data_IF_778345186972
#
_entry.id   IF_778345186972
#
_cell.length_a   1.000
_cell.length_b   1.000
_cell.length_c   1.000
_cell.angle_alpha   90.00
_cell.angle_beta   90.00
_cell.angle_gamma   90.00
#
_symmetry.space_group_name_H-M   'P 1'
#
loop_
_entity.id
_entity.type
_entity.pdbx_description
1 polymer ?
#
# COMPACT_ATOMS: atom_id res chain seq x y z
N UNK A 1 1.25 -12.68 -12.18
CA UNK A 1 1.27 -12.02 -11.50
C UNK A 1 1.32 -10.76 -12.04
N UNK A 2 1.84 -9.86 -12.93
CA UNK A 2 1.27 -8.88 -14.06
C UNK A 2 0.18 -8.73 -14.16
N UNK A 3 -0.70 -9.81 -15.11
CA UNK A 3 -2.19 -10.18 -15.44
C UNK A 3 -2.98 -9.37 -14.22
N UNK A 4 -4.02 -8.49 -14.79
CA UNK A 4 -4.87 -7.71 -14.35
C UNK A 4 -6.02 -8.91 -13.51
N UNK A 5 -6.14 -10.20 -13.75
CA UNK A 5 -7.11 -11.60 -13.56
C UNK A 5 -6.20 -12.16 -12.46
N UNK A 6 -4.85 -11.58 -12.20
CA UNK A 6 -4.39 -12.76 -11.23
C UNK A 6 -4.73 -12.07 -9.75
N UNK A 7 -4.93 -10.96 -9.65
CA UNK A 7 -5.42 -10.17 -8.39
C UNK A 7 -6.92 -10.20 -8.15
N UNK A 8 -7.88 -10.37 -9.31
CA UNK A 8 -9.58 -10.26 -8.53
C UNK A 8 -9.69 -11.81 -7.72
N UNK A 9 -9.07 -12.72 -8.20
CA UNK A 9 -9.15 -14.04 -7.44
C UNK A 9 -9.20 -14.03 -6.35
N UNK A 10 -8.63 -12.94 -5.34
CA UNK A 10 -8.90 -12.91 -3.70
C UNK A 10 -9.22 -11.63 -3.68
N UNK A 11 -10.37 -11.32 -4.23
CA UNK A 11 -11.52 -10.06 -4.17
C UNK A 11 -12.30 -10.70 -2.79
N UNK A 12 -13.14 -11.73 -2.43
CA UNK A 12 -13.69 -12.26 -1.58
C UNK A 12 -12.98 -11.93 -0.52
N UNK A 13 -11.90 -12.94 -0.29
CA UNK A 13 -11.10 -13.26 1.21
C UNK A 13 -10.13 -11.78 1.80
N UNK A 14 -9.94 -10.74 0.69
CA UNK A 14 -9.49 -9.66 1.19
C UNK A 14 -10.75 -8.83 1.68
N UNK A 15 -11.88 -8.56 0.52
CA UNK A 15 -13.04 -8.15 2.00
C UNK A 15 -13.41 -8.78 3.21
N UNK A 16 -13.37 -9.86 3.18
CA UNK A 16 -13.43 -10.21 4.81
C UNK A 16 -12.68 -9.81 5.59
N UNK A 17 -11.22 -10.16 5.09
CA UNK A 17 -9.78 -9.44 5.88
C UNK A 17 -10.44 -8.09 6.26
N UNK A 18 -10.91 -6.84 5.44
CA UNK A 18 -11.40 -5.58 5.13
C UNK A 18 -11.94 -5.39 6.24
N UNK A 19 -13.27 -6.41 6.13
CA UNK A 19 -14.37 -6.06 7.27
C UNK A 19 -13.73 -6.40 8.84
N UNK A 20 -13.13 -7.91 9.19
CA UNK A 20 -12.53 -7.82 10.88
C UNK A 20 -11.73 -6.10 10.37
N UNK A 21 -10.83 -5.58 10.33
CA UNK A 21 -10.32 -4.30 10.05
C UNK A 21 -11.14 -3.35 10.87
N UNK A 22 -12.58 -3.33 9.80
CA UNK A 22 -13.60 -2.38 10.11
C UNK A 22 -14.20 -2.58 11.16
N UNK A 23 -14.13 -3.89 11.55
CA UNK A 23 -14.89 -4.77 13.22
C UNK A 23 -13.67 -3.64 14.55
N UNK A 24 -12.62 -4.19 14.00
CA UNK A 24 -11.33 -3.51 14.87
C UNK A 24 -11.59 -2.22 14.88
N UNK A 25 -11.79 -1.21 13.88
CA UNK A 25 -12.00 -0.08 14.08
C UNK A 25 -12.67 0.40 15.20
N UNK A 26 -13.90 -0.13 15.14
CA UNK A 26 -15.18 -0.07 15.99
C UNK A 26 -14.48 -0.52 17.88
N UNK A 27 -13.71 -1.22 17.82
CA UNK A 27 -13.16 -1.59 19.33
C UNK A 27 -12.11 -0.56 19.39
N UNK A 28 -11.35 -0.30 18.78
CA UNK A 28 -10.22 0.07 19.40
C UNK A 28 -10.35 1.91 19.52
N UNK A 29 -11.49 2.26 18.75
CA UNK A 29 -11.66 3.71 18.78
C UNK A 29 -11.92 4.16 20.09
N UNK A 30 -11.83 5.16 20.79
CA UNK A 30 -12.39 5.69 22.36
C UNK A 30 -13.97 5.84 22.13
N UNK A 31 -14.43 6.84 23.34
CA UNK A 31 -16.22 7.66 23.60
C UNK A 31 -15.87 8.92 22.33
N UNK A 32 -14.92 9.38 22.05
CA UNK A 32 -15.01 10.70 20.69
C UNK A 32 -14.64 10.26 19.40
N UNK A 33 -14.78 8.62 19.16
CA UNK A 33 -14.90 8.51 17.94
C UNK A 33 -13.14 7.89 17.79
N UNK A 34 -12.13 8.55 18.67
CA UNK A 34 -10.45 8.63 17.75
C UNK A 34 -9.75 6.93 18.03
N UNK A 35 -9.17 6.79 17.24
CA UNK A 35 -8.12 6.03 17.08
C UNK A 35 -7.28 6.22 17.98
N UNK A 36 -6.04 5.42 18.80
CA UNK A 36 -5.16 5.20 19.09
C UNK A 36 -4.24 5.85 18.15
N UNK A 37 -3.50 6.70 18.24
CA UNK A 37 -1.94 7.42 18.09
C UNK A 37 -0.67 6.61 17.29
N UNK A 38 -1.04 5.27 17.51
CA UNK A 38 -0.24 4.03 17.04
C UNK A 38 -0.91 3.63 15.91
N UNK A 39 -2.18 4.57 15.16
CA UNK A 39 -3.00 3.48 14.58
C UNK A 39 -2.46 3.16 12.66
N UNK A 40 -1.33 4.03 12.45
CA UNK A 40 -0.35 3.36 11.53
C UNK A 40 -0.07 2.01 11.60
N UNK A 41 0.10 1.36 12.95
CA UNK A 41 0.66 0.12 13.37
C UNK A 41 -0.79 -0.49 13.30
N UNK A 42 -1.90 -0.57 13.24
CA UNK A 42 -2.96 -0.92 12.95
C UNK A 42 -3.09 -1.14 11.24
N UNK A 43 -2.67 -0.16 10.42
CA UNK A 43 -2.84 -0.33 9.36
C UNK A 43 -1.92 -1.10 9.11
N UNK A 44 -0.81 -1.51 9.23
CA UNK A 44 0.53 -2.43 9.01
C UNK A 44 -0.50 -3.98 9.43
N UNK A 45 -1.07 -3.81 10.51
CA UNK A 45 -1.45 -5.23 10.78
C UNK A 45 -2.65 -5.77 9.86
N UNK A 46 -3.47 -5.18 9.64
CA UNK A 46 -4.28 -4.80 8.40
C UNK A 46 -3.29 -5.70 6.78
N UNK A 47 -2.34 -5.08 7.07
CA UNK A 47 -1.71 -5.06 5.47
C UNK A 47 -1.15 -6.17 5.75
N UNK A 48 -0.48 -6.73 6.68
CA UNK A 48 0.42 -8.31 6.73
C UNK A 48 -0.39 -9.39 7.08
N UNK A 49 -1.90 -9.45 7.38
CA UNK A 49 -2.66 -10.00 7.55
C UNK A 49 -3.21 -10.36 5.97
N UNK A 50 -3.61 -9.29 5.45
CA UNK A 50 -4.08 -9.35 3.75
C UNK A 50 -3.13 -10.20 2.62
N UNK A 51 -1.62 -9.60 2.97
CA UNK A 51 -0.60 -10.43 2.02
C UNK A 51 -0.73 -11.68 2.17
N UNK A 52 -0.29 -12.27 3.71
CA UNK A 52 -0.21 -12.98 4.39
C UNK A 52 -1.25 -13.98 3.61
N UNK A 53 -2.37 -14.02 3.56
CA UNK A 53 -3.49 -14.65 2.89
C UNK A 53 -3.18 -14.80 1.26
N UNK A 54 -2.68 -13.70 0.75
CA UNK A 54 -2.29 -13.65 -0.46
C UNK A 54 -1.19 -14.82 -1.15
N UNK A 55 -0.23 -14.10 -0.24
CA UNK A 55 1.05 -14.77 -0.44
C UNK A 55 0.83 -15.93 -0.29
N UNK A 56 0.58 -16.77 0.84
CA UNK A 56 0.74 -18.00 1.64
C UNK A 56 -0.71 -18.81 1.76
N UNK A 57 -1.60 -18.17 1.90
CA UNK A 57 -3.19 -18.75 1.92
C UNK A 57 -3.31 -18.56 3.39
N UNK A 58 -2.52 -18.35 4.13
CA UNK A 58 -2.53 -18.51 5.72
C UNK A 58 -3.13 -17.17 6.15
N UNK A 59 -3.97 -17.34 7.50
CA UNK A 59 -4.34 -16.36 8.54
C UNK A 59 -3.26 -16.39 9.56
N UNK A 60 -2.66 -15.13 9.70
CA UNK A 60 -1.35 -15.34 10.79
C UNK A 60 -2.15 -14.48 12.02
N UNK A 61 -3.63 -14.24 12.26
CA UNK A 61 -3.89 -13.42 13.61
C UNK A 61 -3.65 -12.20 13.68
N UNK A 62 -3.21 -11.36 12.71
CA UNK A 62 -2.61 -9.80 12.76
C UNK A 62 -3.43 -9.13 13.27
N UNK A 63 -5.22 -9.01 13.46
CA UNK A 63 -6.17 -8.45 13.44
C UNK A 63 -6.87 -8.92 14.65
N UNK A 64 -6.17 -10.40 16.04
CA UNK A 64 -6.99 -10.33 17.00
C UNK A 64 -6.73 -9.37 18.24
N UNK A 65 -7.65 -9.47 19.42
CA UNK A 65 -7.36 -8.68 20.39
C UNK A 65 -5.52 -8.73 20.97
N UNK A 66 -5.24 -10.30 20.76
CA UNK A 66 -3.97 -10.40 21.40
C UNK A 66 -3.37 -10.86 20.08
N UNK A 67 -2.73 -10.18 19.32
CA UNK A 67 -1.75 -11.21 18.28
C UNK A 67 -0.72 -11.83 18.49
N UNK A 68 0.15 -12.60 17.37
CA UNK A 68 1.22 -12.99 18.10
C UNK A 68 2.56 -12.10 18.17
N UNK A 69 3.15 -12.17 18.79
CA UNK A 69 4.71 -11.71 19.24
C UNK A 69 5.23 -11.26 17.61
N UNK A 70 5.32 -12.35 16.72
CA UNK A 70 5.83 -12.45 15.79
C UNK A 70 5.05 -11.15 14.90
N UNK A 71 3.76 -11.27 14.92
CA UNK A 71 3.65 -10.16 14.15
C UNK A 71 3.86 -8.55 14.53
N UNK A 72 4.29 -8.29 15.40
CA UNK A 72 4.46 -6.95 16.17
C UNK A 72 6.25 -6.84 15.81
N UNK A 73 7.30 -8.17 16.16
CA UNK A 73 8.23 -8.29 15.98
C UNK A 73 8.70 -7.89 14.19
N UNK A 74 7.81 -8.63 13.42
CA UNK A 74 8.02 -8.07 11.92
C UNK A 74 7.65 -7.17 11.41
N UNK A 75 6.65 -6.30 12.31
CA UNK A 75 6.19 -4.78 11.77
C UNK A 75 7.28 -3.90 11.80
N UNK A 76 7.93 -4.13 13.31
CA UNK A 76 9.06 -3.27 13.54
C UNK A 76 10.54 -3.79 13.06
N UNK A 77 10.74 -4.97 12.77
CA UNK A 77 11.53 -4.95 11.60
C UNK A 77 11.81 -4.23 10.65
N UNK A 78 11.00 -4.23 9.93
CA UNK A 78 10.58 -4.01 8.82
C UNK A 78 10.86 -2.50 9.05
N UNK A 79 10.33 -1.45 9.74
CA UNK A 79 10.55 -0.36 10.09
C UNK A 79 11.71 -0.06 10.32
N UNK A 80 12.63 -0.76 10.87
CA UNK A 80 13.82 -0.87 11.05
C UNK A 80 14.92 -0.90 10.04
N UNK A 81 14.59 -1.61 9.46
CA UNK A 81 14.54 -2.08 8.06
C UNK A 81 15.03 -1.26 6.84
N UNK A 82 14.18 -0.36 6.61
CA UNK A 82 13.43 1.22 6.28
C UNK A 82 14.09 2.09 6.31
N UNK A 83 14.17 2.87 8.03
CA UNK A 83 14.58 3.51 8.35
C UNK A 83 16.24 3.55 7.82
N UNK A 84 16.97 2.22 8.41
CA UNK A 84 18.37 2.29 7.90
C UNK A 84 18.79 1.93 6.51
N UNK A 85 18.03 1.47 5.54
CA UNK A 85 18.54 1.23 4.16
C UNK A 85 19.12 2.68 3.41
N UNK A 86 18.53 4.23 3.87
CA UNK A 86 19.14 5.31 3.05
C UNK A 86 20.45 5.52 4.12
N UNK A 87 20.61 5.15 5.11
CA UNK A 87 21.72 5.27 5.80
C UNK A 87 23.26 4.73 5.47
N UNK A 88 22.42 3.40 5.27
CA UNK A 88 23.82 2.84 4.58
C UNK A 88 23.78 2.89 3.01
N UNK A 89 23.12 3.02 1.96
CA UNK A 89 23.15 3.51 0.86
C UNK A 89 23.55 5.02 0.40
N UNK A 90 23.39 5.57 1.22
CA UNK A 90 22.99 6.86 0.65
C UNK A 90 24.24 7.55 1.41
N UNK A 91 24.69 6.94 2.77
CA UNK A 91 25.45 7.72 3.38
C UNK A 91 26.92 7.15 3.08
N UNK A 92 28.42 8.21 3.76
CA UNK A 92 29.75 7.58 3.47
C UNK A 92 29.73 6.06 4.01
N UNK A 93 30.14 4.89 3.27
CA UNK A 93 29.93 3.13 3.60
C UNK A 93 31.11 2.96 4.52
N UNK A 94 30.60 3.55 6.32
CA UNK A 94 31.81 3.16 7.02
C UNK A 94 31.88 1.53 7.66
N UNK A 95 30.27 1.13 7.14
CA UNK A 95 30.41 -0.11 7.46
C UNK A 95 30.67 -1.48 6.97
N UNK A 96 31.24 -0.84 5.76
CA UNK A 96 32.35 -1.96 4.93
C UNK A 96 33.58 -2.11 5.36
N UNK A 97 33.69 -0.76 6.16
CA UNK A 97 34.96 -1.29 7.25
C UNK A 97 35.51 -1.33 8.47
N UNK A 98 34.06 -1.55 8.88
CA UNK A 98 33.47 -2.00 10.33
C UNK A 98 32.20 -1.82 10.69
N UNK A 99 31.92 -2.90 11.39
CA UNK A 99 30.58 -3.22 11.51
C UNK A 99 29.76 -2.00 13.12
N UNK A 100 29.51 -1.00 12.20
CA UNK A 100 28.45 0.20 12.57
C UNK A 100 27.31 -0.38 13.45
N UNK A 101 26.74 0.00 14.50
CA UNK A 101 25.55 0.22 15.36
C UNK A 101 24.46 0.33 14.20
N UNK A 102 24.42 0.68 13.19
CA UNK A 102 23.43 1.52 12.23
C UNK A 102 23.51 -0.02 11.40
N UNK A 103 24.44 -0.30 11.27
CA UNK A 103 24.66 -1.93 10.22
C UNK A 103 24.00 -3.25 10.98
N UNK A 104 24.24 -2.97 12.58
CA UNK A 104 24.07 -4.13 13.24
C UNK A 104 22.64 -4.34 13.61
N UNK A 105 22.32 -3.17 13.46
CA UNK A 105 20.75 -3.26 13.50
C UNK A 105 19.90 -3.57 12.49
N UNK A 106 20.43 -3.18 11.18
CA UNK A 106 20.24 -3.29 9.61
C UNK A 106 20.11 -5.14 9.77
N UNK A 107 21.03 -5.78 10.04
CA UNK A 107 20.98 -7.01 9.91
C UNK A 107 20.15 -7.56 11.20
N UNK A 108 19.96 -7.32 12.18
CA UNK A 108 19.35 -7.96 12.95
C UNK A 108 17.77 -8.34 12.45
N UNK A 109 17.98 -7.03 11.75
CA UNK A 109 15.98 -7.03 11.25
C UNK A 109 16.24 -7.78 9.96
N UNK A 110 17.21 -7.91 9.36
CA UNK A 110 16.73 -9.04 8.00
C UNK A 110 16.79 -10.19 8.93
N UNK A 111 17.44 -10.58 9.66
CA UNK A 111 17.27 -12.01 10.16
C UNK A 111 15.91 -11.98 11.09
N UNK A 112 15.35 -11.20 11.66
CA UNK A 112 14.36 -11.29 12.28
C UNK A 112 13.25 -11.66 10.77
N UNK A 113 13.02 -10.52 10.34
CA UNK A 113 12.28 -10.72 8.49
C UNK A 113 12.38 -11.98 8.65
N UNK A 114 13.71 -12.82 8.56
CA UNK A 114 13.86 -14.14 7.20
C UNK A 114 13.12 -15.25 8.47
N UNK A 115 14.18 -15.01 9.31
CA UNK A 115 13.26 -16.16 10.78
C UNK A 115 11.46 -16.50 10.81
N UNK A 116 11.04 -15.04 10.55
CA UNK A 116 9.54 -15.10 11.21
C UNK A 116 8.72 -15.50 9.25
N UNK A 117 9.58 -15.03 8.56
CA UNK A 117 9.04 -15.18 7.19
C UNK A 117 8.92 -16.88 6.46
N UNK A 118 10.48 -17.36 7.00
CA UNK A 118 10.56 -18.35 6.81
C UNK A 118 9.39 -19.75 8.09
N UNK A 119 9.37 -19.31 8.59
CA UNK A 119 8.20 -20.26 9.71
C UNK A 119 7.11 -19.96 9.05
N UNK A 120 6.65 -19.02 8.66
CA UNK A 120 5.04 -19.16 8.19
C UNK A 120 5.54 -19.78 6.44
N UNK A 121 6.40 -19.72 5.76
CA UNK A 121 6.39 -20.17 4.75
C UNK A 121 6.60 -21.42 4.43
N UNK A 122 7.12 -22.36 5.43
CA UNK A 122 7.08 -23.75 5.66
C UNK A 122 6.03 -24.25 6.45
N UNK A 123 4.79 -23.23 7.40
CA UNK A 123 3.55 -23.73 7.57
C UNK A 123 2.51 -23.72 6.80
N UNK A 124 2.87 -22.56 5.29
CA UNK A 124 2.28 -22.95 4.12
C UNK A 124 2.51 -24.19 3.46
N UNK A 125 4.04 -24.52 3.39
CA UNK A 125 4.18 -25.55 2.22
C UNK A 125 3.74 -26.72 2.71
N UNK A 126 3.72 -27.00 4.65
CA UNK A 126 3.33 -28.56 5.14
C UNK A 126 1.60 -28.54 4.61
N UNK A 127 1.29 -27.36 4.33
CA UNK A 127 -0.43 -27.56 3.94
C UNK A 127 -0.50 -27.32 3.12
N UNK A 128 0.42 -27.39 1.37
CA UNK A 128 0.17 -27.08 0.22
C UNK A 128 -0.33 -28.67 -0.28
N UNK A 129 -1.71 -27.60 -0.93
CA UNK A 129 -2.58 -28.95 -1.81
C UNK A 129 -2.41 -28.30 -3.38
N UNK A 130 -1.69 -29.07 -4.12
CA UNK A 130 -1.42 -28.54 -5.03
C UNK A 130 -2.63 -28.85 -6.13
N UNK A 131 -3.26 -29.54 -5.55
CA UNK A 131 -4.91 -30.20 -6.48
C UNK A 131 -5.43 -29.00 -6.34
N UNK A 132 -5.64 -28.01 -5.63
CA UNK A 132 -6.51 -26.94 -6.25
C UNK A 132 -6.85 -26.16 -7.27
N UNK A 133 -7.88 -25.72 -7.69
CA UNK A 133 -8.14 -24.99 -8.81
C UNK A 133 -7.40 -24.18 -9.01
N UNK A 134 -6.63 -23.34 -10.14
CA UNK A 134 -5.51 -22.16 -9.94
C UNK A 134 -6.23 -21.11 -9.44
N UNK A 135 -7.58 -20.52 -9.42
CA UNK A 135 -8.79 -19.62 -8.89
C UNK A 135 -8.46 -20.19 -7.47
N UNK A 136 -8.15 -20.98 -6.65
CA UNK A 136 -8.52 -21.00 -5.60
C UNK A 136 -5.98 -21.03 -4.92
N UNK A 137 -5.94 -21.06 -5.35
CA UNK A 137 -4.37 -20.96 -5.68
C UNK A 137 -3.66 -19.38 -4.69
N UNK A 138 -2.93 -19.96 -3.96
CA UNK A 138 -1.89 -18.24 -3.41
C UNK A 138 -0.59 -18.32 -4.45
N UNK A 139 -0.39 -17.06 -4.17
CA UNK A 139 0.39 -16.74 -5.12
C UNK A 139 1.78 -17.49 -5.02
N UNK A 140 2.24 -18.28 -3.60
CA UNK A 140 3.50 -19.50 -3.79
C UNK A 140 3.39 -20.51 -4.29
N UNK A 141 1.92 -20.98 -4.44
CA UNK A 141 1.66 -22.06 -4.78
C UNK A 141 1.49 -21.89 -6.85
N UNK A 142 0.71 -21.02 -7.05
CA UNK A 142 1.15 -20.88 -8.51
C UNK A 142 2.95 -20.52 -9.01
N UNK A 143 3.93 -20.05 -8.23
CA UNK A 143 5.11 -19.92 -8.39
C UNK A 143 5.55 -21.18 -8.52
N UNK A 144 5.45 -22.05 -7.47
CA UNK A 144 5.81 -23.20 -7.43
C UNK A 144 5.46 -24.11 -8.66
N UNK A 145 4.39 -24.55 -9.34
CA UNK A 145 4.25 -24.73 -10.54
C UNK A 145 4.92 -24.97 -11.33
N UNK A 146 6.23 -23.69 -11.46
CA UNK A 146 6.77 -23.40 -12.50
C UNK A 146 8.43 -23.07 -12.03
N UNK A 147 8.39 -22.97 -10.83
CA UNK A 147 9.46 -22.85 -10.30
C UNK A 147 9.88 -23.37 -8.98
N UNK A 148 11.26 -23.75 -8.55
CA UNK A 148 12.12 -24.13 -7.64
C UNK A 148 11.27 -23.49 -6.36
N UNK A 149 11.14 -24.51 -4.83
CA UNK A 149 11.37 -23.84 -3.66
C UNK A 149 11.94 -22.56 -3.55
N UNK A 150 13.05 -22.55 -3.37
CA UNK A 150 13.91 -21.17 -3.44
C UNK A 150 13.76 -20.10 -4.27
N UNK A 151 12.77 -19.93 -5.28
CA UNK A 151 12.26 -18.81 -6.39
C UNK A 151 10.89 -18.81 -5.83
N UNK A 152 10.25 -19.47 -4.77
CA UNK A 152 9.02 -19.03 -4.61
C UNK A 152 9.21 -18.53 -2.99
N UNK A 153 10.38 -19.19 -2.54
CA UNK A 153 10.12 -18.58 -0.97
C UNK A 153 11.10 -17.27 -0.59
N UNK A 154 11.64 -16.77 -2.08
CA UNK A 154 12.48 -15.51 -2.37
C UNK A 154 11.35 -14.93 -2.38
N UNK A 155 10.72 -14.74 -3.48
CA UNK A 155 9.35 -14.40 -3.85
C UNK A 155 8.42 -14.02 -2.80
N UNK A 156 8.36 -14.90 -1.75
CA UNK A 156 7.51 -15.06 -0.34
C UNK A 156 8.12 -13.70 0.54
N UNK A 157 9.24 -13.60 1.00
CA UNK A 157 10.23 -12.74 1.47
C UNK A 157 10.44 -11.57 1.19
N UNK A 158 10.49 -11.39 0.00
CA UNK A 158 10.29 -9.62 -0.42
C UNK A 158 9.08 -8.99 -1.05
N UNK A 159 8.07 -9.71 -0.77
CA UNK A 159 6.66 -9.81 -1.03
C UNK A 159 6.17 -9.41 0.86
N UNK A 160 6.44 -9.77 2.12
CA UNK A 160 6.37 -9.20 3.31
C UNK A 160 7.26 -8.35 3.37
N UNK A 161 8.82 -7.99 3.18
CA UNK A 161 9.97 -6.92 3.37
C UNK A 161 8.94 -5.72 2.61
N UNK A 162 8.46 -5.90 1.31
CA UNK A 162 7.82 -4.05 0.88
C UNK A 162 6.63 -4.03 0.55
N UNK A 163 6.10 -5.03 1.00
CA UNK A 163 4.28 -5.22 0.71
C UNK A 163 3.43 -4.37 1.92
N UNK A 164 4.45 -5.00 3.14
CA UNK A 164 2.80 -4.31 3.99
C UNK A 164 3.24 -3.17 4.45
N UNK A 165 4.49 -2.32 4.62
CA UNK A 165 4.60 -0.94 4.87
C UNK A 165 4.41 0.29 3.43
N UNK A 166 4.66 -0.36 2.29
CA UNK A 166 3.99 0.43 1.56
C UNK A 166 2.43 0.42 0.98
N UNK A 167 1.71 -0.48 0.83
CA UNK A 167 0.57 -0.39 1.28
C UNK A 167 -0.10 0.24 2.22
N UNK A 168 0.06 0.12 3.45
CA UNK A 168 -0.08 0.98 4.66
C UNK A 168 -0.20 2.31 4.78
N UNK A 169 1.55 2.69 4.56
CA UNK A 169 1.52 4.60 4.27
C UNK A 169 0.58 5.07 3.09
N UNK A 170 0.10 4.14 1.78
CA UNK A 170 -0.77 4.13 0.98
C UNK A 170 -2.65 4.94 1.80
N UNK A 171 -2.57 3.75 2.33
CA UNK A 171 -3.70 3.86 3.03
C UNK A 171 -3.49 4.98 4.04
N UNK A 172 -3.04 4.94 4.66
CA UNK A 172 -2.79 6.17 5.57
C UNK A 172 -3.05 7.93 5.10
N UNK A 173 -1.97 7.62 3.79
CA UNK A 173 -2.41 8.92 3.01
C UNK A 173 -3.62 9.14 2.95
N UNK A 174 -4.66 8.19 2.04
CA UNK A 174 -5.76 8.18 1.88
C UNK A 174 -6.42 8.32 2.28
N UNK A 175 -6.96 7.69 3.54
CA UNK A 175 -7.43 8.10 4.89
C UNK A 175 -7.52 9.55 5.49
N UNK A 176 -6.13 10.13 5.15
CA UNK A 176 -5.72 11.52 5.84
C UNK A 176 -6.65 12.64 5.04
N UNK A 177 -6.32 12.49 3.45
CA UNK A 177 -6.62 12.97 2.58
C UNK A 177 -8.02 13.34 2.55
N UNK A 178 -8.89 12.04 2.61
CA UNK A 178 -10.51 11.96 2.77
C UNK A 178 -10.98 12.70 3.88
N UNK A 179 -10.09 12.46 5.31
CA UNK A 179 -10.81 13.04 6.04
C UNK A 179 -10.74 15.18 6.63
N UNK A 180 -9.58 15.22 5.49
CA UNK A 180 -9.65 17.07 5.81
C UNK A 180 -10.12 17.39 4.29
N UNK A 181 -10.88 16.53 3.26
CA UNK A 181 -11.54 16.76 2.32
C UNK A 181 -12.75 16.12 1.89
N UNK A 182 -13.77 16.91 3.08
CA UNK A 182 -14.93 16.06 3.63
C UNK A 182 -16.63 16.17 2.08
N UNK A 183 -16.39 17.24 1.51
CA UNK A 183 -16.71 17.09 0.48
C UNK A 183 -16.78 15.63 -0.76
N UNK A 184 -15.45 15.78 -0.47
CA UNK A 184 -14.54 14.56 -1.60
C UNK A 184 -14.74 13.65 -1.11
N UNK A 185 -15.30 12.96 0.56
CA UNK A 185 -15.46 11.89 0.83
C UNK A 185 -16.83 11.80 0.84
N UNK A 186 -17.76 12.72 1.24
CA UNK A 186 -19.08 12.67 0.51
C UNK A 186 -19.70 11.69 -0.98
N UNK A 187 -18.76 12.50 -1.46
CA UNK A 187 -18.91 12.06 -3.26
C UNK A 187 -18.41 10.72 -2.95
N UNK A 188 -17.45 10.17 -2.32
CA UNK A 188 -17.16 8.87 -2.41
C UNK A 188 -18.11 7.71 -1.68
N UNK A 189 -18.41 8.71 -0.95
CA UNK A 189 -19.43 8.02 0.13
C UNK A 189 -20.60 7.69 -0.73
N UNK A 190 -21.45 8.60 -1.64
CA UNK A 190 -22.84 8.05 -2.57
C UNK A 190 -22.08 7.16 -3.26
N UNK A 191 -21.16 7.30 -4.27
CA UNK A 191 -20.73 5.99 -5.55
C UNK A 191 -20.69 4.87 -4.58
N UNK A 192 -20.14 5.22 -3.42
CA UNK A 192 -20.08 3.70 -2.53
C UNK A 192 -21.43 2.80 -2.39
N UNK A 193 -22.32 3.86 -1.38
CA UNK A 193 -23.90 3.68 -1.58
C UNK A 193 -24.38 2.86 -2.54
N UNK A 194 -24.16 3.67 -3.64
CA UNK A 194 -24.54 3.07 -5.37
C UNK A 194 -24.53 1.58 -5.57
N UNK A 195 -23.48 1.22 -5.34
CA UNK A 195 -22.76 0.00 -5.31
C UNK A 195 -22.78 -1.03 -4.62
N UNK A 196 -22.58 -0.28 -2.84
CA UNK A 196 -22.89 -1.49 -1.81
C UNK A 196 -24.52 -0.54 -1.08
N UNK A 197 -25.72 -0.71 -1.18
CA UNK A 197 -26.47 -0.48 -0.64
C UNK A 197 -26.68 -0.50 0.46
N UNK A 198 -26.73 -1.83 1.00
CA UNK A 198 -26.57 -3.00 2.21
C UNK A 198 -25.46 -3.15 2.65
N UNK A 199 -25.52 -3.26 4.25
CA UNK A 199 -23.54 -3.10 4.85
C UNK A 199 -23.62 -4.80 4.94
N UNK A 200 -24.34 -5.66 4.30
CA UNK A 200 -23.96 -6.82 4.49
C UNK A 200 -23.88 -7.27 2.74
N UNK A 201 -24.08 -6.13 1.76
CA UNK A 201 -23.81 -6.44 0.30
C UNK A 201 -22.22 -6.94 -0.25
N UNK A 202 -22.21 -7.68 -0.51
CA UNK A 202 -20.84 -8.46 -0.97
C UNK A 202 -19.97 -7.62 -1.85
N UNK A 203 -18.52 -7.30 -1.71
CA UNK A 203 -18.08 -6.46 -2.56
C UNK A 203 -17.51 -7.91 -3.34
N UNK A 204 -17.35 -7.09 -5.01
CA UNK A 204 -17.39 -8.38 -5.81
C UNK A 204 -16.36 -7.39 -6.91
N UNK A 205 -15.67 -7.85 -7.47
CA UNK A 205 -14.52 -7.43 -8.36
C UNK A 205 -15.22 -6.50 -9.40
N UNK A 206 -16.27 -6.94 -10.04
CA UNK A 206 -17.26 -6.00 -10.94
C UNK A 206 -17.75 -4.28 -10.20
N UNK A 207 -17.79 -4.50 -8.84
CA UNK A 207 -18.41 -3.58 -7.77
C UNK A 207 -17.04 -2.68 -7.52
N UNK A 208 -15.87 -3.30 -7.46
CA UNK A 208 -14.82 -2.54 -7.24
C UNK A 208 -14.24 -1.52 -8.62
N UNK A 209 -14.65 -2.33 -9.66
CA UNK A 209 -13.94 -2.00 -10.90
C UNK A 209 -15.07 -0.52 -11.30
N UNK A 210 -16.27 -1.10 -10.76
CA UNK A 210 -17.46 -0.03 -11.45
C UNK A 210 -17.29 1.48 -10.49
N UNK A 211 -16.19 1.42 -9.04
CA UNK A 211 -16.24 2.71 -8.57
C UNK A 211 -14.95 3.59 -9.06
N UNK A 212 -15.27 4.24 -9.60
CA UNK A 212 -14.47 5.47 -10.47
C UNK A 212 -13.92 6.31 -10.24
N UNK A 213 -14.88 6.84 -9.06
CA UNK A 213 -14.28 7.79 -8.01
C UNK A 213 -13.30 7.92 -7.01
N UNK A 214 -13.64 6.22 -6.27
CA UNK A 214 -12.50 5.67 -5.45
C UNK A 214 -11.20 5.36 -6.18
N UNK A 215 -11.23 5.23 -7.15
CA UNK A 215 -9.92 4.76 -7.94
C UNK A 215 -9.56 6.38 -8.37
N UNK A 216 -10.43 7.33 -8.70
CA UNK A 216 -9.36 9.03 -8.92
C UNK A 216 -9.21 9.56 -7.57
N UNK A 217 -9.89 8.91 -6.37
CA UNK A 217 -9.31 9.65 -5.11
C UNK A 217 -8.39 8.70 -4.34
N UNK A 218 -7.99 7.55 -5.06
CA UNK A 218 -6.53 6.58 -4.74
C UNK A 218 -5.87 7.25 -5.31
N UNK A 219 -5.47 7.33 -6.85
CA UNK A 219 -4.99 7.85 -8.10
C UNK A 219 -4.40 9.42 -7.28
N UNK A 220 -4.92 10.50 -6.94
CA UNK A 220 -4.99 12.00 -7.00
C UNK A 220 -4.23 11.85 -5.53
N UNK A 221 -4.52 11.07 -4.47
CA UNK A 221 -3.38 10.65 -3.28
C UNK A 221 -1.81 10.36 -3.83
N UNK A 222 -1.90 9.10 -4.37
CA UNK A 222 -0.76 8.87 -4.63
C UNK A 222 0.05 9.58 -6.38
N UNK A 223 -0.31 10.56 -6.55
CA UNK A 223 0.08 11.70 -6.83
C UNK A 223 0.77 12.54 -6.02
N UNK A 224 -0.19 13.39 -5.25
CA UNK A 224 0.35 13.93 -3.75
C UNK A 224 1.59 13.74 -3.25
N UNK A 225 1.07 12.34 -2.79
CA UNK A 225 1.93 11.66 -2.08
C UNK A 225 2.22 10.39 -2.18
N UNK A 226 3.51 10.22 -3.61
CA UNK A 226 3.84 8.95 -4.35
C UNK A 226 4.40 8.12 -2.88
N UNK A 227 4.49 6.93 -2.48
CA UNK A 227 5.23 6.42 -1.49
C UNK A 227 6.43 6.22 -1.60
N UNK A 228 6.73 5.64 -2.95
CA UNK A 228 8.29 5.95 -3.54
C UNK A 228 8.70 7.23 -4.19
N UNK A 229 9.33 8.04 -3.77
CA UNK A 229 9.37 9.29 -4.26
C UNK A 229 10.43 9.32 -5.41
N UNK A 230 10.70 8.28 -5.85
CA UNK A 230 11.73 8.23 -7.27
C UNK A 230 12.04 6.81 -6.80
N UNK A 231 12.50 6.43 -8.09
CA UNK A 231 13.32 5.51 -8.81
C UNK A 231 14.86 6.05 -9.60
N UNK A 232 16.06 4.65 -9.00
CA UNK A 232 17.24 4.82 -10.12
C UNK A 232 17.16 4.00 -11.24
N UNK A 233 17.66 4.50 -12.12
CA UNK A 233 18.28 3.48 -13.51
C UNK A 233 19.82 3.84 -13.46
N UNK A 234 20.90 2.66 -13.52
CA UNK A 234 22.54 2.83 -14.00
C UNK A 234 22.23 2.80 -16.00
N UNK A 235 22.99 3.19 -16.48
CA UNK A 235 22.82 3.61 -18.03
C UNK A 235 23.87 2.12 -17.95
N UNK A 236 23.33 1.44 -18.90
CA UNK A 236 23.84 0.06 -19.35
C UNK A 236 25.01 0.63 -20.80
N UNK A 237 25.11 1.58 -21.21
CA UNK A 237 25.58 2.48 -22.42
C UNK A 237 25.50 3.34 -22.38
N UNK A 238 26.25 4.74 -23.06
CA UNK A 238 26.19 5.60 -23.56
C UNK A 238 24.43 5.96 -24.13
N UNK A 239 24.42 7.32 -23.13
CA UNK A 239 22.49 7.41 -24.11
C UNK A 239 22.16 9.03 -24.19
N UNK A 240 21.45 9.39 -24.97
CA UNK A 240 20.83 10.69 -24.74
C UNK A 240 20.10 11.15 -24.25
N UNK A 241 19.67 11.86 -23.16
CA UNK A 241 18.39 12.26 -22.51
C UNK A 241 17.89 13.74 -22.49
N UNK A 242 17.04 14.68 -23.17
CA UNK A 242 16.82 15.73 -23.40
C UNK A 242 17.64 16.43 -24.02
N UNK A 243 18.66 15.76 -25.08
CA UNK A 243 19.89 16.22 -25.49
C UNK A 243 21.27 16.49 -24.77
N UNK A 244 21.27 15.66 -23.75
CA UNK A 244 22.70 15.69 -22.88
C UNK A 244 23.58 14.39 -23.11
N UNK A 245 24.52 14.13 -23.26
CA UNK A 245 25.17 12.86 -23.15
C UNK A 245 25.33 12.48 -22.00
N UNK A 246 24.76 11.09 -21.40
CA UNK A 246 24.83 10.76 -20.31
C UNK A 246 25.61 9.09 -20.71
N UNK A 247 26.92 9.39 -19.74
CA UNK A 247 28.05 8.32 -20.01
C UNK A 247 27.14 6.97 -19.36
N UNK A 248 27.73 5.47 -20.16
CA UNK A 248 27.66 4.23 -19.17
C UNK A 248 28.17 4.30 -18.02
N UNK A 249 27.20 3.89 -16.90
CA UNK A 249 27.17 3.66 -15.74
C UNK A 249 27.15 5.04 -14.98
N UNK A 250 26.12 5.55 -15.21
CA UNK A 250 25.59 7.09 -14.62
C UNK A 250 24.49 6.93 -14.05
N UNK A 251 23.96 6.92 -12.53
CA UNK A 251 22.75 6.63 -12.07
C UNK A 251 21.88 7.53 -12.30
N UNK A 252 20.95 7.58 -13.24
CA UNK A 252 19.91 8.35 -13.45
C UNK A 252 18.81 7.94 -12.49
N UNK A 253 18.32 9.06 -12.06
CA UNK A 253 17.16 9.45 -10.87
C UNK A 253 16.06 10.29 -11.37
N UNK A 254 14.56 9.48 -11.40
CA UNK A 254 13.42 9.71 -11.87
C UNK A 254 12.74 10.42 -10.38
N UNK A 255 12.62 11.67 -10.43
CA UNK A 255 12.03 12.15 -9.39
C UNK A 255 10.12 11.88 -9.33
N UNK A 256 9.56 11.03 -9.33
CA UNK A 256 8.07 11.08 -8.87
C UNK A 256 8.14 12.30 -8.42
N UNK A 257 8.25 12.02 -7.54
CA UNK A 257 7.41 12.97 -6.71
C UNK A 257 7.57 14.80 -6.88
N UNK A 258 8.28 15.41 -7.35
CA UNK A 258 8.76 16.20 -7.81
C UNK A 258 8.00 16.78 -9.44
N UNK A 259 8.04 15.93 -10.30
CA UNK A 259 7.20 15.74 -11.35
C UNK A 259 5.71 15.65 -11.49
N UNK A 260 5.50 15.09 -10.44
CA UNK A 260 3.47 14.80 -9.89
C UNK A 260 3.25 15.68 -9.19
N UNK A 261 4.07 17.21 -8.30
CA UNK A 261 3.15 18.10 -7.97
C UNK A 261 3.95 19.43 -8.26
N UNK A 262 4.42 19.30 -9.86
CA UNK A 262 4.79 20.76 -10.74
C UNK A 262 3.46 21.29 -11.45
N UNK A 263 2.60 21.96 -11.69
CA UNK A 263 1.66 23.14 -12.13
C UNK A 263 1.79 23.17 -13.38
N UNK A 264 3.34 22.70 -14.21
CA UNK A 264 2.84 22.68 -15.68
C UNK A 264 2.31 21.71 -16.12
N UNK A 265 2.24 20.28 -15.17
CA UNK A 265 1.45 18.69 -16.03
C UNK A 265 0.29 18.70 -14.80
N UNK A 266 0.05 19.35 -13.73
CA UNK A 266 -0.98 19.14 -12.95
C UNK A 266 -1.61 20.86 -12.35
N UNK A 267 -2.58 20.94 -12.93
CA UNK A 267 -2.91 22.63 -12.57
C UNK A 267 -3.36 22.78 -11.16
N UNK A 268 -2.63 23.73 -10.09
CA UNK A 268 -3.45 23.28 -8.93
C UNK A 268 -2.63 21.92 -8.14
N UNK A 269 -1.34 21.63 -8.37
CA UNK A 269 -1.19 20.17 -8.34
C UNK A 269 -1.00 20.30 -6.98
N UNK A 270 -1.35 21.11 -6.16
CA UNK A 270 -1.42 20.94 -4.38
C UNK A 270 -2.35 20.85 -3.43
N UNK A 271 -3.66 20.84 -4.52
CA UNK A 271 -4.70 20.68 -4.09
C UNK A 271 -5.54 19.04 -4.91
N UNK A 272 -6.44 18.57 -3.26
CA UNK A 272 -6.73 17.33 -3.77
C UNK A 272 -8.03 17.65 -4.54
N UNK A 273 -8.04 16.87 -5.73
CA UNK A 273 -8.83 17.33 -7.12
C UNK A 273 -8.83 15.89 -7.88
N UNK A 274 -9.89 15.04 -7.09
CA UNK A 274 -9.71 13.50 -7.91
C UNK A 274 -10.67 13.36 -9.44
N UNK A 275 -11.05 14.56 -9.63
CA UNK A 275 -12.39 14.67 -10.67
C UNK A 275 -11.20 14.63 -11.56
N UNK A 276 -10.19 15.65 -12.09
CA UNK A 276 -8.82 16.03 -12.78
C UNK A 276 -8.69 13.94 -13.51
N UNK A 277 -9.11 12.85 -12.94
CA UNK A 277 -9.13 11.58 -13.42
C UNK A 277 -10.52 11.18 -13.88
N UNK A 278 -11.60 11.88 -13.31
CA UNK A 278 -13.06 11.90 -14.43
C UNK A 278 -13.25 12.46 -15.90
N UNK A 279 -12.43 12.05 -16.87
CA UNK A 279 -13.00 11.82 -18.55
C UNK A 279 -13.98 12.80 -19.09
N UNK A 280 -15.25 12.85 -18.61
CA UNK A 280 -16.27 13.20 -18.28
C UNK A 280 -16.47 14.76 -17.40
N UNK A 281 -15.49 15.04 -16.41
CA UNK A 281 -15.38 16.10 -15.98
C UNK A 281 -14.69 17.17 -16.21
N UNK A 282 -15.47 18.64 -15.54
CA UNK A 282 -14.15 19.64 -16.09
C UNK A 282 -13.29 20.02 -15.55
N UNK A 283 -13.45 19.32 -14.83
CA UNK A 283 -11.50 19.28 -14.29
C UNK A 283 -10.41 18.05 -14.95
N UNK A 284 -10.87 17.54 -15.65
CA UNK A 284 -10.09 16.60 -16.43
C UNK A 284 -9.12 17.86 -17.53
N UNK A 285 -8.02 17.19 -16.87
CA UNK A 285 -6.64 17.54 -18.28
C UNK A 285 -5.92 16.90 -18.78
N UNK A 286 -5.85 16.36 -19.99
CA UNK A 286 -4.89 15.75 -20.45
C UNK A 286 -3.55 15.70 -20.01
N UNK A 287 -3.43 15.13 -19.66
CA UNK A 287 -1.38 15.33 -18.74
C UNK A 287 -0.85 14.10 -19.54
N UNK A 288 0.43 14.64 -19.46
CA UNK A 288 1.48 13.61 -20.01
C UNK A 288 1.82 12.28 -19.11
N UNK A 289 1.39 11.01 -19.90
CA UNK A 289 1.05 9.98 -19.32
C UNK A 289 2.50 8.97 -17.75
N UNK A 290 3.59 9.68 -18.32
CA UNK A 290 4.36 9.47 -17.65
C UNK A 290 4.88 10.89 -16.23
N UNK A 291 3.84 11.65 -15.83
CA UNK A 291 3.67 12.74 -15.08
C UNK A 291 3.41 12.30 -13.51
N UNK A 292 2.68 11.40 -13.63
CA UNK A 292 2.48 10.46 -12.08
C UNK A 292 3.00 9.40 -12.51
N UNK A 293 3.67 8.42 -12.08
CA UNK A 293 4.05 7.05 -12.15
C UNK A 293 4.51 6.67 -10.59
N UNK A 294 3.04 6.27 -9.95
CA UNK A 294 3.39 5.81 -8.29
C UNK A 294 3.91 4.25 -8.16
N UNK A 295 3.95 3.64 -9.06
CA UNK A 295 4.27 2.13 -9.31
C UNK A 295 5.38 1.95 -10.32
N UNK A 296 5.62 3.16 -10.87
CA UNK A 296 6.87 3.02 -12.17
C UNK A 296 6.49 2.17 -12.96
N UNK A 297 7.13 2.21 -13.97
CA UNK A 297 6.77 2.00 -15.59
C UNK A 297 8.04 0.74 -15.97
N UNK A 298 7.58 -0.31 -17.02
CA UNK A 298 8.05 -1.10 -17.96
C UNK A 298 8.66 -2.18 -16.72
N UNK A 299 9.75 -3.14 -17.31
CA UNK A 299 10.42 -4.28 -16.74
C UNK A 299 10.56 -4.17 -14.93
N UNK A 300 10.68 -2.83 -14.97
CA UNK A 300 10.98 -2.94 -13.17
C UNK A 300 9.73 -2.13 -12.40
N UNK A 301 8.72 -2.30 -13.11
CA UNK A 301 7.64 -1.45 -12.27
C UNK A 301 7.45 -2.60 -11.47
N UNK A 302 6.34 -1.98 -10.45
CA UNK A 302 6.09 -2.58 -9.24
C UNK A 302 5.24 -3.96 -9.37
N UNK A 303 5.85 -5.39 -8.98
CA UNK A 303 4.96 -6.75 -9.13
C UNK A 303 3.60 -6.62 -8.29
N UNK A 304 3.54 -6.18 -7.25
CA UNK A 304 2.67 -5.77 -6.32
C UNK A 304 1.51 -5.20 -6.94
N UNK A 305 1.67 -4.57 -7.64
CA UNK A 305 0.87 -3.71 -7.82
C UNK A 305 -0.69 -3.62 -8.23
N UNK A 306 -1.02 -4.92 -9.03
CA UNK A 306 -1.98 -5.68 -8.84
C UNK A 306 -2.63 -6.19 -7.29
N UNK A 307 -1.99 -6.50 -6.58
CA UNK A 307 -2.78 -6.81 -5.28
C UNK A 307 -2.83 -5.58 -4.25
N UNK A 308 -1.84 -4.66 -4.54
CA UNK A 308 -1.58 -3.51 -3.84
C UNK A 308 -3.28 -2.99 -4.09
N UNK A 309 -3.51 -2.40 -5.22
CA UNK A 309 -4.68 -2.09 -5.95
C UNK A 309 -5.82 -2.61 -5.28
N UNK A 310 -5.90 -4.00 -5.46
CA UNK A 310 -7.38 -4.11 -4.97
C UNK A 310 -6.82 -4.62 -3.21
N UNK A 311 -6.36 -4.38 -2.31
CA UNK A 311 -6.28 -4.14 -1.01
C UNK A 311 -6.28 -2.44 -0.64
N UNK A 312 -6.01 -1.89 -1.06
CA UNK A 312 -6.40 -0.47 -1.06
C UNK A 312 -7.93 -0.19 -1.32
N UNK A 313 -8.29 -0.59 -2.27
CA UNK A 313 -9.58 -0.35 -3.08
C UNK A 313 -10.71 -0.48 -2.21
N UNK A 314 -10.23 -1.83 -2.12
CA UNK A 314 -10.97 -2.89 -0.79
C UNK A 314 -11.24 -2.33 0.58
N UNK A 315 -10.13 -1.86 1.25
CA UNK A 315 -10.30 -0.99 2.74
C UNK A 315 -11.05 -0.31 2.48
N UNK A 316 -10.33 0.92 1.78
CA UNK A 316 -11.12 2.18 1.26
C UNK A 316 -12.38 2.36 1.44
N UNK A 317 -13.38 1.48 0.24
CA UNK A 317 -14.53 1.54 0.26
C UNK A 317 -15.39 0.70 1.50
N UNK A 318 -15.00 -0.53 2.22
CA UNK A 318 -14.99 -0.59 3.42
C UNK A 318 -15.65 0.11 4.78
N UNK A 319 -14.44 1.05 4.75
CA UNK A 319 -14.44 2.14 5.91
C UNK A 319 -15.16 3.30 4.90
N UNK A 320 -15.26 3.65 4.19
CA UNK A 320 -15.81 5.00 3.80
C UNK A 320 -17.21 4.11 3.28
N UNK A 321 -18.05 3.14 3.02
CA UNK A 321 -18.95 2.60 3.50
C UNK A 321 -19.84 3.02 4.87
N UNK A 322 -18.90 2.70 6.09
CA UNK A 322 -19.28 2.36 7.44
C UNK A 322 -18.79 3.56 8.12
N UNK A 323 -18.09 4.53 7.98
CA UNK A 323 -17.59 5.50 8.68
C UNK A 323 -17.42 6.74 7.96
N UNK A 324 -17.47 7.64 8.43
CA UNK A 324 -17.44 9.48 8.27
C UNK A 324 -15.65 9.63 8.95
N UNK A 325 -14.77 9.98 8.45
CA UNK A 325 -13.56 9.74 8.96
C UNK A 325 -13.33 11.67 8.88
N UNK A 326 -12.69 12.06 9.86
CA UNK A 326 -12.64 13.61 10.32
C UNK A 326 -10.95 13.44 10.96
N UNK A 327 -10.23 14.40 11.01
CA UNK A 327 -8.62 15.02 11.24
C UNK A 327 -9.13 16.33 11.94
N UNK A 328 -9.04 16.62 13.02
CA UNK A 328 -9.39 17.94 13.39
C UNK A 328 -7.40 18.86 14.06
N UNK A 329 -6.74 18.25 13.26
CA UNK A 329 -5.35 18.57 14.62
C UNK A 329 -4.53 19.33 12.65
N UNK A 330 -3.41 19.78 13.69
CA UNK A 330 -2.57 20.34 12.76
C UNK A 330 -2.23 19.38 11.52
N UNK A 331 -2.05 20.16 10.47
CA UNK A 331 -1.63 19.48 8.89
C UNK A 331 -0.51 18.32 9.58
N UNK A 332 -0.86 16.85 9.25
CA UNK A 332 0.28 15.87 8.90
C UNK A 332 1.24 16.62 8.11
N UNK A 333 2.65 16.40 8.85
CA UNK A 333 3.99 16.49 8.10
C UNK A 333 4.21 14.75 7.59
N UNK A 334 4.83 14.99 6.45
CA UNK A 334 5.55 14.03 5.67
C UNK A 334 7.09 13.90 6.05
N UNK A 335 7.61 12.95 6.03
CA UNK A 335 9.26 12.64 5.86
C UNK A 335 9.60 11.48 4.74
N UNK A 336 10.63 12.56 4.40
CA UNK A 336 11.38 11.18 3.21
C UNK A 336 12.30 10.39 4.04
N UNK A 337 12.36 9.19 4.10
CA UNK A 337 12.93 8.27 4.25
C UNK A 337 13.05 7.42 2.59
N UNK A 338 13.59 6.43 2.58
CA UNK A 338 13.64 5.93 1.24
C UNK A 338 11.98 6.32 0.41
N UNK A 339 11.10 6.19 1.79
CA UNK A 339 9.57 6.15 1.06
C UNK A 339 9.34 7.49 1.83
N UNK A 340 8.21 8.01 0.83
CA UNK A 340 7.86 9.44 1.78
C UNK A 340 6.44 9.01 2.71
N UNK A 341 6.08 9.27 3.88
CA UNK A 341 5.36 8.68 4.80
C UNK A 341 5.24 9.64 5.86
N UNK A 342 3.77 9.41 6.22
CA UNK A 342 2.56 10.07 7.58
C UNK A 342 4.37 10.20 8.13
N UNK A 343 4.20 11.54 9.14
CA UNK A 343 5.25 12.05 10.37
C UNK A 343 4.83 12.53 11.62
N UNK A 344 4.45 11.42 12.10
CA UNK A 344 3.64 11.75 13.71
C UNK A 344 1.94 11.07 13.79
N UNK A 345 1.30 11.27 14.57
CA UNK A 345 0.34 10.24 14.95
C UNK A 345 -0.76 10.48 13.93
N UNK A 346 -1.41 9.45 13.49
CA UNK A 346 -2.44 9.56 12.67
C UNK A 346 -4.06 9.66 13.23
N UNK A 347 -4.46 10.74 13.84
CA UNK A 347 -5.53 10.74 14.48
C UNK A 347 -6.62 10.72 14.47
N UNK A 348 -6.98 10.02 13.74
CA UNK A 348 -8.62 10.38 12.94
C UNK A 348 -9.58 9.73 13.44
N UNK A 349 -10.80 10.16 13.63
CA UNK A 349 -11.99 10.17 14.09
C UNK A 349 -12.68 9.21 13.11
N UNK A 350 -13.29 7.81 13.55
CA UNK A 350 -14.28 6.83 12.54
C UNK A 350 -15.84 7.22 13.30
N UNK A 351 -16.45 8.23 12.62
CA UNK A 351 -18.04 8.41 13.00
C UNK A 351 -18.78 7.51 12.06
N UNK A 352 -19.20 6.51 12.89
CA UNK A 352 -20.38 5.31 12.08
C UNK A 352 -21.48 6.34 11.44
N UNK A 353 -21.48 6.28 9.92
CA UNK A 353 -22.60 6.68 9.30
C UNK A 353 -23.96 5.77 9.77
N UNK A 354 -25.17 6.15 9.94
CA UNK A 354 -26.72 5.39 9.65
C UNK A 354 -26.41 4.91 8.61
N UNK A 355 -27.47 3.91 8.33
CA UNK A 355 -27.85 3.14 7.72
C UNK A 355 -29.14 3.72 6.63
N UNK A 356 -28.73 5.15 6.61
CA UNK A 356 -30.50 5.58 5.93
C UNK A 356 -29.68 5.21 4.41
N UNK A 357 -31.16 4.81 3.67
CA UNK A 357 -31.07 5.18 2.25
C UNK A 357 -30.96 6.30 1.60
N UNK A 358 -30.30 6.34 0.65
CA UNK A 358 -30.54 8.00 -0.28
C UNK A 358 -31.60 8.10 -0.87
N UNK A 359 -31.66 9.31 -0.65
CA UNK A 359 -33.25 9.97 -0.37
C UNK A 359 -33.32 10.32 -1.72
#
# INVERSE_FOLDING_TARGET
MLQPRSAKIYTEVISDIADEFVQRVSKIRNRNCEVPDDFLNEIHRWSLESLAQIALDIRMGCLEDSPSEDTQNLIDAINIFFINVPILELKIPFWRIFNTPTFRRYIQALDCIKEICLKYINKSMENLNMDKPESQMSVIQKVLKENPIKVASILALDLFLVGVDTTSNAVASILYQLSINPEKQELLHEEILEKLPTTDAKLTTEKLEAMIYLKACIKETMRMYPVVIGNGRQTSSDVIISGYHVPKGVQVIFQHYVISNQEEYFTRARDFIPERWLKNHMAFKEHHPFASLPFGFGKRMCLGKRFAELEIQTLIAKIMRTYKVEYHYKKLDYHIHPMYTPNGPLKLRFIKRNDEPLK
#
